data_IF_170650644410
#
_entry.id   IF_170650644410
#
_cell.length_a   1.000
_cell.length_b   1.000
_cell.length_c   1.000
_cell.angle_alpha   90.00
_cell.angle_beta   90.00
_cell.angle_gamma   90.00
#
_symmetry.space_group_name_H-M   'P 1'
#
loop_
_entity.id
_entity.type
_entity.pdbx_description
1 polymer ?
#
# COMPACT_ATOMS: atom_id res chain seq x y z
N UNK A 1 -3.88 16.95 6.43
CA UNK A 1 -3.29 15.34 6.02
C UNK A 1 -4.75 15.11 5.32
N UNK A 2 -4.93 14.09 4.06
CA UNK A 2 -5.30 13.01 3.52
C UNK A 2 -5.75 11.44 3.83
N UNK A 3 -6.91 10.75 3.65
CA UNK A 3 -7.21 9.46 4.17
C UNK A 3 -6.73 9.12 2.74
N UNK A 4 -5.86 8.12 2.43
CA UNK A 4 -5.47 7.02 1.21
C UNK A 4 -6.41 5.89 1.58
N UNK A 5 -6.88 5.22 0.67
CA UNK A 5 -7.22 3.95 0.31
C UNK A 5 -6.53 3.59 -0.83
N UNK A 6 -5.63 2.33 -0.55
CA UNK A 6 -4.64 1.92 -0.92
C UNK A 6 -4.97 0.68 -1.37
N UNK A 7 -5.54 0.12 -2.48
CA UNK A 7 -5.36 -1.32 -2.77
C UNK A 7 -3.60 -1.75 -3.35
N UNK A 8 -3.40 -2.98 -2.45
CA UNK A 8 -1.89 -3.89 -3.03
C UNK A 8 -2.21 -4.86 -2.57
N UNK A 9 -0.75 -5.67 -3.14
CA UNK A 9 -0.85 -6.92 -2.97
C UNK A 9 1.04 -7.24 -2.29
N UNK A 10 0.61 -8.12 -1.33
CA UNK A 10 2.16 -7.83 -0.15
C UNK A 10 2.22 -9.58 -0.31
N UNK A 11 3.80 -9.71 -0.17
CA UNK A 11 4.33 -10.89 0.05
C UNK A 11 5.22 -11.14 1.49
N UNK A 12 4.95 -12.11 1.75
CA UNK A 12 5.72 -12.56 3.15
C UNK A 12 6.61 -13.98 2.77
N UNK A 13 6.88 -14.27 1.67
CA UNK A 13 7.73 -15.15 1.56
C UNK A 13 8.57 -15.38 0.43
N UNK A 14 8.58 -14.07 0.30
CA UNK A 14 9.85 -13.82 -1.02
C UNK A 14 9.06 -13.59 -2.22
N UNK A 15 8.27 -13.09 -2.44
CA UNK A 15 7.27 -13.00 -3.65
C UNK A 15 6.55 -14.52 -4.40
N UNK A 16 6.79 -15.54 -3.62
CA UNK A 16 6.12 -17.30 -4.03
C UNK A 16 4.35 -17.38 -3.77
N UNK A 17 4.20 -16.49 -2.69
CA UNK A 17 2.62 -16.08 -2.65
C UNK A 17 2.39 -14.51 -2.34
N UNK A 18 1.54 -13.99 -3.04
CA UNK A 18 1.19 -12.70 -3.61
C UNK A 18 -0.55 -12.37 -2.57
N UNK A 19 -0.49 -11.94 -1.18
CA UNK A 19 -2.34 -11.47 -0.56
C UNK A 19 -2.66 -10.30 -1.23
N UNK A 20 -3.81 -10.04 -1.74
CA UNK A 20 -4.41 -8.70 -1.96
C UNK A 20 -5.09 -8.67 -1.04
N UNK A 21 -4.86 -7.13 -0.56
CA UNK A 21 -5.10 -6.48 0.14
C UNK A 21 -5.29 -4.85 0.16
N UNK A 22 -6.79 -4.66 1.02
CA UNK A 22 -6.81 -2.95 0.82
C UNK A 22 -6.65 -1.78 2.29
N UNK A 23 -5.67 -1.13 2.69
CA UNK A 23 -5.62 -0.07 3.55
C UNK A 23 -5.64 1.12 3.72
N UNK A 24 -6.13 1.91 4.61
CA UNK A 24 -6.34 2.83 5.10
C UNK A 24 -5.49 3.93 5.41
N UNK A 25 -4.31 4.75 4.84
CA UNK A 25 -3.04 5.56 5.52
C UNK A 25 -3.70 6.97 5.66
N UNK A 26 -2.87 7.58 6.37
CA UNK A 26 -3.01 9.13 6.64
C UNK A 26 -1.83 9.54 5.83
N UNK A 27 -1.46 10.59 4.75
CA UNK A 27 -0.39 11.21 4.44
C UNK A 27 -0.92 12.70 3.87
N UNK A 28 0.28 12.96 3.43
CA UNK A 28 0.56 14.66 2.80
C UNK A 28 0.21 14.92 1.49
N UNK A 29 0.69 13.39 0.98
CA UNK A 29 0.94 13.21 -0.69
C UNK A 29 0.82 11.45 -0.97
N UNK A 30 0.47 11.68 -1.99
CA UNK A 30 0.06 10.05 -3.50
C UNK A 30 1.66 9.57 -2.87
N UNK A 31 2.53 10.03 -2.97
CA UNK A 31 3.98 9.68 -2.38
C UNK A 31 4.33 8.86 -1.15
N UNK A 32 3.58 10.07 -0.35
CA UNK A 32 4.04 9.63 0.87
C UNK A 32 3.01 8.30 1.49
N UNK A 33 2.03 8.59 1.02
CA UNK A 33 1.21 7.03 1.41
C UNK A 33 1.56 5.75 0.26
N UNK A 34 2.25 5.60 -0.80
CA UNK A 34 2.37 4.73 -0.91
C UNK A 34 4.31 4.34 -0.38
N UNK A 35 4.87 5.24 0.10
CA UNK A 35 6.03 4.73 1.04
C UNK A 35 5.41 4.40 2.01
N UNK A 36 4.37 4.62 2.55
CA UNK A 36 3.82 4.03 3.86
C UNK A 36 3.81 2.45 3.82
N UNK A 37 3.62 1.79 2.42
CA UNK A 37 2.77 0.78 1.89
C UNK A 37 4.16 0.14 1.79
N UNK A 38 5.25 0.52 1.45
CA UNK A 38 6.71 0.20 0.72
C UNK A 38 7.59 -0.44 2.11
N UNK A 39 7.57 0.40 3.12
CA UNK A 39 8.04 0.32 4.21
C UNK A 39 7.41 -0.81 5.55
N UNK A 40 5.68 -1.31 4.77
CA UNK A 40 5.20 -2.36 5.69
C UNK A 40 5.61 -3.56 5.60
N UNK A 41 5.61 -3.97 4.50
CA UNK A 41 6.18 -4.82 4.11
C UNK A 41 7.28 -5.44 3.03
N UNK A 42 7.97 -6.48 2.89
CA UNK A 42 9.40 -6.29 2.32
C UNK A 42 9.30 -6.35 1.08
N UNK A 43 7.81 -7.25 0.35
CA UNK A 43 7.46 -7.57 -0.91
C UNK A 43 5.96 -6.95 -1.08
N UNK A 44 5.87 -6.08 -1.92
CA UNK A 44 4.54 -5.32 -2.39
C UNK A 44 4.73 -4.74 -3.35
N UNK A 45 3.70 -4.96 -4.42
CA UNK A 45 3.42 -5.07 -5.70
C UNK A 45 2.02 -4.36 -5.99
N UNK A 46 1.77 -3.98 -7.57
CA UNK A 46 0.01 -3.56 -7.98
C UNK A 46 -0.26 -2.27 -7.16
N UNK A 47 0.42 -1.69 -6.23
CA UNK A 47 0.00 -0.53 -5.68
C UNK A 47 -0.71 0.13 -6.44
N UNK A 48 -2.23 0.58 -5.62
CA UNK A 48 -3.02 1.38 -6.45
C UNK A 48 -3.70 2.26 -5.07
N UNK A 49 -3.88 3.48 -5.14
CA UNK A 49 -4.63 4.68 -4.78
C UNK A 49 -6.13 4.49 -4.87
N UNK A 50 -7.11 3.85 -4.68
CA UNK A 50 -8.37 3.76 -4.72
C UNK A 50 -9.03 4.85 -4.79
N UNK A 51 -9.01 5.62 -3.84
CA UNK A 51 -9.76 6.51 -3.15
C UNK A 51 -9.04 7.64 -2.50
N UNK A 52 -9.08 8.76 -2.34
CA UNK A 52 -8.54 10.37 -1.26
C UNK A 52 -9.85 11.05 -0.60
N UNK A 53 -9.82 10.75 0.32
CA UNK A 53 -10.63 11.44 1.36
C UNK A 53 -10.12 12.68 2.12
#
# INVERSE_FOLDING_TARGET
MKTYSISYKYSTNGGKSWISTTTSVKAESDMGAIAQINSKYPDVKDIRIISVR
#
